data_IF_055080647386
#
_entry.id   IF_055080647386
#
_cell.length_a   1.000
_cell.length_b   1.000
_cell.length_c   1.000
_cell.angle_alpha   90.00
_cell.angle_beta   90.00
_cell.angle_gamma   90.00
#
_symmetry.space_group_name_H-M   'P 1'
#
loop_
_entity.id
_entity.type
_entity.pdbx_description
1 polymer ?
#
# COMPACT_ATOMS: atom_id res chain seq x y z
N UNK A 1 -22.30 -15.14 34.10
CA UNK A 1 -24.07 -14.71 34.18
C UNK A 1 -24.72 -14.38 33.15
N UNK A 2 -25.34 -15.44 32.50
CA UNK A 2 -26.42 -15.10 31.71
C UNK A 2 -26.54 -14.29 30.91
N UNK A 3 -26.72 -14.55 29.50
CA UNK A 3 -27.43 -15.46 28.63
C UNK A 3 -28.86 -14.67 28.72
N UNK A 4 -29.53 -14.26 27.47
CA UNK A 4 -30.67 -14.75 26.69
C UNK A 4 -30.92 -14.70 25.84
N UNK A 5 -30.85 -15.55 25.02
CA UNK A 5 -31.37 -16.42 23.73
C UNK A 5 -33.00 -15.81 23.40
N UNK A 6 -33.34 -15.35 22.08
CA UNK A 6 -34.57 -14.82 22.07
C UNK A 6 -35.19 -16.00 20.73
N UNK A 7 -35.44 -16.94 20.66
CA UNK A 7 -35.89 -18.05 19.78
C UNK A 7 -37.77 -17.09 19.14
N UNK A 8 -37.33 -16.99 18.10
CA UNK A 8 -38.40 -16.73 17.31
C UNK A 8 -39.23 -17.77 16.69
N UNK A 9 -40.37 -18.29 17.36
CA UNK A 9 -40.99 -19.32 16.72
C UNK A 9 -41.74 -18.62 15.81
N UNK A 10 -41.52 -18.87 14.37
CA UNK A 10 -42.62 -18.91 12.91
C UNK A 10 -43.98 -19.86 13.21
N UNK A 11 -44.90 -19.12 12.97
CA UNK A 11 -46.39 -19.65 13.16
C UNK A 11 -46.27 -20.16 11.73
N UNK A 12 -46.93 -21.42 11.71
CA UNK A 12 -47.60 -22.36 10.46
C UNK A 12 -49.27 -21.87 10.49
N UNK A 13 -49.27 -21.15 9.91
CA UNK A 13 -50.66 -21.09 9.20
C UNK A 13 -51.21 -21.40 7.91
N UNK A 14 -52.34 -22.29 8.10
CA UNK A 14 -52.37 -23.09 6.87
C UNK A 14 -53.31 -22.11 6.08
N UNK A 15 -52.86 -22.77 4.05
CA UNK A 15 -54.15 -21.84 3.43
C UNK A 15 -55.13 -22.27 3.24
N UNK A 16 -56.21 -21.23 3.24
CA UNK A 16 -57.63 -21.13 2.75
C UNK A 16 -57.81 -21.49 1.61
N UNK A 17 -58.92 -21.79 1.20
CA UNK A 17 -59.70 -22.73 0.31
C UNK A 17 -59.38 -21.33 -0.71
N UNK A 18 -59.23 -21.42 -1.82
CA UNK A 18 -59.19 -20.84 -3.09
C UNK A 18 -60.50 -21.61 -4.06
N UNK A 19 -61.39 -20.42 -4.70
CA UNK A 19 -62.78 -20.81 -4.76
C UNK A 19 -62.79 -20.98 -6.20
N UNK A 20 -63.23 -22.05 -6.81
CA UNK A 20 -63.32 -22.18 -8.35
C UNK A 20 -63.12 -21.47 -9.16
N UNK A 21 -63.53 -20.03 -9.04
CA UNK A 21 -63.39 -19.16 -9.99
C UNK A 21 -62.39 -18.60 -10.60
N UNK A 22 -60.91 -18.96 -9.72
CA UNK A 22 -59.36 -18.06 -9.86
C UNK A 22 -58.80 -19.19 -10.72
N UNK A 23 -59.31 -20.69 -11.04
CA UNK A 23 -59.30 -21.36 -11.37
C UNK A 23 -59.43 -21.42 -13.25
N UNK A 24 -60.64 -21.18 -14.01
CA UNK A 24 -60.99 -20.69 -14.71
C UNK A 24 -60.46 -19.11 -16.00
N UNK A 25 -59.92 -18.01 -14.95
CA UNK A 25 -59.23 -17.14 -15.51
C UNK A 25 -57.84 -17.56 -16.11
N UNK A 26 -56.95 -18.24 -15.07
CA UNK A 26 -55.87 -18.64 -15.08
C UNK A 26 -55.81 -19.16 -16.33
N UNK A 27 -56.84 -20.24 -16.57
CA UNK A 27 -56.36 -20.89 -18.16
C UNK A 27 -57.00 -20.58 -19.43
N UNK A 28 -57.77 -19.39 -19.23
CA UNK A 28 -58.39 -18.57 -20.40
C UNK A 28 -56.70 -17.78 -20.92
N UNK A 29 -56.03 -17.09 -20.22
CA UNK A 29 -55.01 -16.34 -20.16
C UNK A 29 -53.92 -17.13 -20.38
N UNK A 30 -53.50 -18.27 -20.20
CA UNK A 30 -52.54 -19.29 -20.50
C UNK A 30 -52.69 -19.83 -21.87
N UNK A 31 -53.99 -19.84 -22.20
CA UNK A 31 -54.64 -20.59 -23.69
C UNK A 31 -54.65 -19.22 -24.81
N UNK A 32 -54.27 -17.89 -24.06
CA UNK A 32 -54.32 -16.70 -24.89
C UNK A 32 -53.27 -16.74 -25.36
N UNK A 33 -51.51 -17.22 -24.39
CA UNK A 33 -50.52 -16.64 -24.98
C UNK A 33 -49.71 -17.81 -25.41
N UNK A 34 -50.62 -19.26 -25.03
CA UNK A 34 -49.95 -20.22 -26.05
C UNK A 34 -50.35 -20.04 -28.00
N UNK A 35 -51.81 -19.44 -27.74
CA UNK A 35 -51.89 -18.80 -29.19
C UNK A 35 -50.94 -18.23 -30.14
N UNK A 36 -50.60 -17.04 -28.95
CA UNK A 36 -50.02 -16.00 -29.36
C UNK A 36 -48.77 -16.22 -30.06
N UNK A 37 -48.21 -17.63 -29.48
CA UNK A 37 -46.77 -18.01 -29.24
C UNK A 37 -46.48 -19.01 -30.98
N UNK A 38 -48.27 -19.27 -31.68
CA UNK A 38 -48.53 -19.83 -32.64
C UNK A 38 -48.11 -19.29 -34.05
N UNK A 39 -48.08 -18.43 -34.37
CA UNK A 39 -47.71 -17.72 -35.33
C UNK A 39 -46.99 -17.80 -35.79
N UNK A 40 -46.62 -19.00 -36.41
CA UNK A 40 -44.83 -19.62 -37.09
C UNK A 40 -44.99 -18.04 -38.21
N UNK A 41 -43.42 -17.51 -37.68
CA UNK A 41 -42.69 -16.71 -38.92
C UNK A 41 -42.55 -17.64 -39.84
N UNK A 42 -42.79 -17.42 -40.91
CA UNK A 42 -42.11 -18.31 -42.26
C UNK A 42 -41.46 -17.30 -42.33
N UNK A 43 -40.22 -17.38 -42.06
CA UNK A 43 -38.64 -16.80 -42.55
C UNK A 43 -38.73 -17.66 -43.86
N UNK A 44 -38.45 -16.77 -44.96
CA UNK A 44 -37.85 -17.46 -46.06
C UNK A 44 -36.34 -17.63 -45.81
N UNK A 45 -35.65 -18.73 -46.62
CA UNK A 45 -34.28 -19.60 -46.13
C UNK A 45 -33.15 -18.72 -46.39
N UNK A 46 -33.39 -17.97 -47.12
CA UNK A 46 -32.52 -16.45 -47.27
C UNK A 46 -32.57 -15.60 -46.31
N UNK A 47 -33.60 -14.81 -45.33
CA UNK A 47 -34.01 -14.33 -44.11
C UNK A 47 -33.17 -14.82 -42.94
N UNK A 48 -33.75 -16.44 -42.87
CA UNK A 48 -32.81 -17.02 -41.71
C UNK A 48 -31.51 -17.42 -42.09
N UNK A 49 -30.72 -17.46 -43.28
CA UNK A 49 -29.66 -17.03 -43.20
C UNK A 49 -28.78 -15.93 -42.95
N UNK A 50 -29.24 -14.71 -43.37
CA UNK A 50 -28.98 -13.41 -42.83
C UNK A 50 -29.23 -13.41 -41.17
N UNK A 51 -29.90 -13.46 -40.67
CA UNK A 51 -30.11 -13.96 -39.07
C UNK A 51 -28.88 -14.07 -38.68
N UNK A 52 -28.62 -15.43 -39.07
CA UNK A 52 -27.90 -16.22 -38.72
C UNK A 52 -26.16 -15.95 -38.72
N UNK A 53 -25.75 -15.15 -40.07
CA UNK A 53 -24.84 -14.51 -40.12
C UNK A 53 -24.58 -13.43 -38.94
N UNK A 54 -25.78 -12.60 -38.82
CA UNK A 54 -25.92 -11.51 -38.14
C UNK A 54 -25.43 -11.88 -36.81
N UNK A 55 -25.91 -12.81 -36.26
CA UNK A 55 -26.06 -13.30 -35.16
C UNK A 55 -24.36 -13.83 -34.98
N UNK A 56 -23.83 -14.21 -35.67
CA UNK A 56 -22.38 -14.64 -35.73
C UNK A 56 -21.50 -13.20 -35.69
N UNK A 57 -21.65 -12.31 -36.36
CA UNK A 57 -21.25 -11.22 -36.26
C UNK A 57 -21.04 -10.79 -35.14
N UNK A 58 -22.47 -10.38 -34.74
CA UNK A 58 -22.34 -9.78 -32.95
C UNK A 58 -21.82 -10.77 -31.30
N UNK A 59 -22.16 -12.02 -32.06
CA UNK A 59 -21.42 -12.76 -31.18
C UNK A 59 -19.56 -12.60 -31.31
N UNK A 60 -18.96 -12.68 -32.38
CA UNK A 60 -18.23 -12.42 -32.24
C UNK A 60 -17.37 -11.00 -31.85
N UNK A 61 -18.53 -9.98 -31.93
CA UNK A 61 -17.94 -8.34 -31.74
C UNK A 61 -18.42 -8.50 -30.26
N UNK A 62 -19.29 -8.71 -29.61
CA UNK A 62 -19.50 -9.31 -27.89
C UNK A 62 -18.53 -9.56 -27.56
N UNK A 63 -17.65 -11.06 -27.58
CA UNK A 63 -16.23 -11.36 -27.45
C UNK A 63 -15.22 -10.51 -27.49
N UNK A 64 -14.96 -10.34 -28.46
CA UNK A 64 -13.97 -8.88 -28.60
C UNK A 64 -14.20 -7.95 -27.82
N UNK A 65 -15.41 -7.54 -27.48
CA UNK A 65 -15.48 -6.50 -26.47
C UNK A 65 -15.54 -6.78 -24.92
N UNK A 66 -15.89 -8.26 -24.93
CA UNK A 66 -15.38 -8.53 -23.53
C UNK A 66 -14.07 -8.80 -23.22
N UNK A 67 -13.50 -9.41 -24.04
CA UNK A 67 -12.01 -9.71 -24.26
C UNK A 67 -10.96 -8.29 -23.95
N UNK A 68 -11.19 -7.20 -24.79
CA UNK A 68 -11.09 -5.83 -24.64
C UNK A 68 -11.39 -5.09 -23.16
N UNK A 69 -12.85 -5.24 -22.99
CA UNK A 69 -12.52 -4.97 -21.25
C UNK A 69 -12.00 -5.81 -20.12
N UNK A 70 -11.86 -7.25 -20.29
CA UNK A 70 -11.58 -7.54 -19.31
C UNK A 70 -9.41 -7.13 -18.88
N UNK A 71 -9.46 -7.13 -20.69
CA UNK A 71 -7.31 -6.85 -20.32
C UNK A 71 -8.13 -5.08 -19.86
N UNK A 72 -8.60 -4.35 -20.06
CA UNK A 72 -8.86 -3.31 -19.93
C UNK A 72 -8.50 -2.88 -18.09
N UNK A 73 -9.81 -3.83 -17.63
CA UNK A 73 -9.47 -3.55 -16.33
C UNK A 73 -8.71 -4.30 -15.47
N UNK A 74 -8.13 -5.61 -16.19
CA UNK A 74 -6.35 -5.85 -15.32
C UNK A 74 -5.57 -4.84 -15.58
N UNK A 75 -5.04 -4.19 -16.73
CA UNK A 75 -3.88 -2.80 -17.00
C UNK A 75 -4.59 -1.65 -15.75
N UNK A 76 -5.91 -1.50 -15.31
CA UNK A 76 -6.27 -0.75 -14.39
C UNK A 76 -5.84 -0.89 -13.06
N UNK A 77 -6.16 -2.08 -12.96
CA UNK A 77 -5.96 -2.81 -11.29
C UNK A 77 -4.17 -2.86 -11.31
N UNK A 78 -3.60 -3.22 -12.28
CA UNK A 78 -1.71 -3.32 -12.73
C UNK A 78 -1.38 -1.31 -11.91
N UNK A 79 -2.00 -0.95 -12.79
CA UNK A 79 -1.73 0.94 -12.63
C UNK A 79 -2.18 1.27 -11.49
N UNK A 80 -3.13 0.78 -10.64
CA UNK A 80 -3.87 1.30 -9.18
C UNK A 80 -2.76 1.28 -8.82
N UNK A 81 -2.38 -0.21 -8.63
CA UNK A 81 -1.09 -1.08 -7.07
C UNK A 81 0.15 -0.38 -8.22
N UNK A 82 0.43 -0.05 -8.79
CA UNK A 82 1.70 0.60 -9.03
C UNK A 82 2.21 2.32 -8.98
N UNK A 83 0.74 2.60 -9.72
CA UNK A 83 0.53 4.17 -8.74
C UNK A 83 0.79 4.24 -7.35
N UNK A 84 -0.19 3.07 -6.55
CA UNK A 84 0.27 3.68 -5.22
C UNK A 84 1.07 2.90 -4.53
N UNK A 85 2.23 2.54 -5.33
CA UNK A 85 3.54 2.22 -4.66
C UNK A 85 4.67 3.33 -4.91
N UNK A 86 4.13 4.13 -6.19
CA UNK A 86 5.08 5.02 -6.60
C UNK A 86 4.86 6.83 -5.73
N UNK A 87 3.62 6.98 -5.40
CA UNK A 87 3.00 7.62 -4.13
C UNK A 87 4.31 7.40 -2.79
N UNK A 88 3.67 6.24 -2.55
CA UNK A 88 4.90 5.80 -0.95
C UNK A 88 5.91 6.37 -1.19
N UNK A 89 6.75 5.35 -2.23
CA UNK A 89 7.83 5.97 -2.20
C UNK A 89 8.26 7.34 -3.18
N UNK A 90 7.47 8.42 -3.30
CA UNK A 90 7.78 9.34 -3.70
C UNK A 90 7.66 10.33 -2.15
N UNK A 91 6.49 10.20 -1.69
CA UNK A 91 6.51 10.78 -0.07
C UNK A 91 7.81 10.34 0.52
N UNK A 92 8.40 9.28 0.69
CA UNK A 92 9.40 8.97 1.24
C UNK A 92 10.32 9.61 0.97
N UNK A 93 10.91 9.48 -0.40
CA UNK A 93 12.14 10.06 -1.32
C UNK A 93 11.84 11.80 -0.75
N UNK A 94 10.81 12.41 -0.63
CA UNK A 94 10.19 13.92 -0.06
C UNK A 94 11.05 13.88 1.10
N UNK A 95 10.56 12.94 2.03
CA UNK A 95 11.21 12.95 3.52
C UNK A 95 12.47 12.92 3.60
N UNK A 96 13.34 11.88 3.20
CA UNK A 96 14.67 11.60 2.90
C UNK A 96 15.67 12.73 2.63
N UNK A 97 14.57 13.83 1.55
CA UNK A 97 15.18 15.03 0.83
C UNK A 97 15.35 15.86 2.22
N UNK A 98 14.21 16.33 2.65
CA UNK A 98 14.42 17.07 3.79
C UNK A 98 15.32 16.83 4.90
N UNK A 99 15.19 15.81 5.66
CA UNK A 99 16.02 14.89 6.65
C UNK A 99 17.13 15.41 6.29
N UNK A 100 17.86 14.55 4.93
CA UNK A 100 19.29 14.85 4.52
C UNK A 100 19.81 16.23 4.73
N UNK A 101 18.83 17.55 4.19
CA UNK A 101 19.18 18.77 4.20
C UNK A 101 19.45 19.19 6.10
N UNK A 102 18.96 18.69 6.39
CA UNK A 102 18.80 18.98 8.15
C UNK A 102 20.32 18.59 8.82
N UNK A 103 20.34 16.99 8.48
CA UNK A 103 21.67 16.47 9.36
C UNK A 103 22.62 17.01 8.92
N UNK A 104 23.18 18.27 8.59
CA UNK A 104 24.00 19.38 8.52
C UNK A 104 24.57 20.36 9.67
N UNK A 105 22.81 20.45 10.20
CA UNK A 105 22.74 21.17 11.09
C UNK A 105 23.04 20.21 12.71
N UNK A 106 22.48 19.33 12.41
CA UNK A 106 22.76 18.39 13.78
C UNK A 106 24.34 18.56 13.99
N UNK A 107 24.79 18.15 12.66
CA UNK A 107 26.73 17.78 13.07
C UNK A 107 27.06 19.42 13.33
N UNK A 108 26.41 20.28 12.95
CA UNK A 108 26.88 21.84 13.59
C UNK A 108 26.59 21.92 15.57
N UNK A 109 25.59 21.27 15.41
CA UNK A 109 25.17 21.32 17.08
C UNK A 109 26.31 19.95 17.61
N UNK A 110 26.59 19.02 16.98
CA UNK A 110 27.12 18.49 17.71
C UNK A 110 28.85 18.81 17.80
N UNK A 111 29.45 19.26 17.05
CA UNK A 111 30.40 20.36 16.93
C UNK A 111 30.41 21.52 17.84
N UNK A 112 29.51 22.14 17.66
CA UNK A 112 29.49 23.24 19.08
C UNK A 112 29.63 22.75 20.16
N UNK A 113 29.24 21.50 20.55
CA UNK A 113 29.08 20.96 21.78
C UNK A 113 30.53 20.87 22.90
N UNK A 114 31.23 19.86 21.25
CA UNK A 114 32.63 19.82 21.66
C UNK A 114 33.40 20.98 21.91
N UNK A 115 33.23 21.50 21.73
CA UNK A 115 33.70 23.08 21.87
C UNK A 115 33.58 23.79 23.75
N UNK A 116 34.87 23.76 24.03
CA UNK A 116 34.90 24.25 25.58
C UNK A 116 34.07 25.88 26.06
N UNK A 117 33.28 25.85 26.24
CA UNK A 117 32.16 26.75 26.67
C UNK A 117 32.20 27.07 28.17
N UNK A 118 32.72 28.25 28.18
CA UNK A 118 32.68 28.68 29.96
C UNK A 118 31.22 28.70 30.96
N UNK A 119 30.43 29.12 29.81
CA UNK A 119 28.70 28.73 30.53
C UNK A 119 28.17 27.57 30.29
N UNK A 120 28.09 26.95 31.63
CA UNK A 120 27.32 25.52 31.61
C UNK A 120 26.06 25.94 31.30
N UNK A 121 25.30 26.77 31.69
CA UNK A 121 24.04 27.22 31.20
C UNK A 121 23.33 27.07 29.81
N UNK A 122 24.51 28.05 28.90
CA UNK A 122 24.40 27.68 27.46
C UNK A 122 24.80 26.99 27.22
N UNK A 123 25.47 25.98 27.31
CA UNK A 123 25.60 24.39 27.46
C UNK A 123 24.70 23.46 27.26
N UNK A 124 24.09 22.88 28.18
CA UNK A 124 22.94 22.78 28.55
C UNK A 124 21.93 23.52 28.11
N UNK A 125 21.55 24.31 27.77
CA UNK A 125 20.19 24.59 26.86
C UNK A 125 20.58 24.39 25.24
N UNK A 126 21.82 24.53 25.17
CA UNK A 126 21.86 24.12 23.16
C UNK A 126 21.64 22.25 23.59
N UNK A 127 22.10 21.76 24.32
CA UNK A 127 22.01 19.80 24.57
C UNK A 127 20.59 19.97 24.42
N UNK A 128 19.34 20.93 25.13
CA UNK A 128 18.15 20.46 25.15
C UNK A 128 17.38 20.90 23.90
N UNK A 129 18.02 21.91 22.88
CA UNK A 129 17.72 22.22 21.59
C UNK A 129 17.70 21.20 20.40
N UNK A 130 19.13 20.65 20.98
CA UNK A 130 19.61 19.51 20.03
C UNK A 130 18.88 18.40 20.03
N UNK A 131 18.43 17.85 21.19
CA UNK A 131 17.87 16.95 22.28
C UNK A 131 16.38 16.82 21.39
N UNK A 132 15.54 18.20 21.14
CA UNK A 132 14.05 18.53 20.69
C UNK A 132 14.47 18.19 19.32
N UNK A 133 15.11 18.38 18.56
CA UNK A 133 15.23 18.42 17.14
C UNK A 133 15.53 16.85 16.89
N UNK A 134 16.41 16.33 17.69
CA UNK A 134 16.26 14.37 17.68
C UNK A 134 15.48 14.15 17.64
N UNK A 135 14.53 14.14 18.90
CA UNK A 135 13.44 13.42 18.80
C UNK A 135 12.80 14.05 18.08
N UNK A 136 12.46 14.97 17.67
CA UNK A 136 10.77 15.43 16.22
C UNK A 136 11.42 14.28 14.84
N UNK A 137 12.65 14.56 14.99
CA UNK A 137 13.40 13.57 13.50
C UNK A 137 13.10 12.16 13.46
N UNK A 138 13.02 11.54 14.65
CA UNK A 138 13.22 10.24 15.38
C UNK A 138 11.63 10.06 14.77
N UNK A 139 10.84 10.62 15.48
CA UNK A 139 9.10 10.53 15.13
C UNK A 139 9.18 10.62 13.55
N UNK A 140 9.84 11.11 12.88
CA UNK A 140 9.69 11.11 10.88
C UNK A 140 10.73 9.76 10.56
N UNK A 141 10.86 8.89 11.62
CA UNK A 141 11.69 7.49 11.23
C UNK A 141 13.17 7.90 10.97
N UNK A 142 13.75 9.19 11.85
CA UNK A 142 15.21 9.00 11.90
C UNK A 142 15.98 7.78 12.97
N UNK A 143 16.92 6.75 12.50
CA UNK A 143 17.51 6.27 13.43
C UNK A 143 19.10 5.93 12.93
N UNK A 144 19.93 6.47 14.37
CA UNK A 144 21.18 6.87 13.96
C UNK A 144 21.69 5.29 13.90
N UNK A 145 22.85 4.96 13.19
CA UNK A 145 23.48 4.05 12.87
C UNK A 145 24.75 3.56 14.00
N UNK A 146 24.36 2.16 15.06
CA UNK A 146 24.79 1.78 16.14
C UNK A 146 26.49 1.74 15.00
N UNK A 147 27.30 2.44 15.74
CA UNK A 147 28.87 2.37 16.08
C UNK A 147 29.61 1.75 17.11
N UNK A 148 28.93 1.08 18.08
CA UNK A 148 29.37 0.23 18.60
C UNK A 148 29.40 -1.39 18.43
N UNK A 149 30.61 -1.09 17.87
CA UNK A 149 31.36 -2.64 17.23
C UNK A 149 32.36 -2.68 16.35
N UNK A 150 32.54 -3.64 15.59
CA UNK A 150 32.87 -4.03 14.45
C UNK A 150 32.37 -3.19 13.33
N UNK A 151 33.42 -3.14 12.67
CA UNK A 151 32.77 -1.82 11.13
C UNK A 151 32.38 -3.02 10.16
N UNK A 152 30.85 -2.54 9.74
CA UNK A 152 30.11 -3.03 8.76
C UNK A 152 30.12 -1.98 7.44
N UNK A 153 30.90 -2.63 6.14
CA UNK A 153 30.66 -1.85 5.12
C UNK A 153 29.33 -1.33 4.34
N UNK A 154 28.41 -2.22 4.94
CA UNK A 154 27.09 -1.49 4.73
C UNK A 154 26.23 0.07 5.42
N UNK A 155 26.97 -0.10 6.15
CA UNK A 155 26.72 0.90 7.18
C UNK A 155 27.53 2.24 7.59
N UNK A 156 28.92 1.80 7.42
CA UNK A 156 29.95 2.50 7.95
C UNK A 156 30.75 2.69 6.35
N UNK A 157 31.40 3.77 6.60
CA UNK A 157 32.73 4.51 6.18
C UNK A 157 33.66 4.78 6.38
N UNK A 158 35.02 3.86 6.36
CA UNK A 158 36.36 3.48 7.12
C UNK A 158 37.52 5.09 6.15
N UNK A 159 36.83 6.12 7.01
CA UNK A 159 37.79 7.40 6.08
C UNK A 159 39.47 6.74 6.64
N UNK A 160 39.45 6.95 7.70
CA UNK A 160 41.38 6.30 8.66
C UNK A 160 41.30 5.26 9.06
N UNK A 161 42.54 4.48 8.92
CA UNK A 161 43.30 3.26 9.82
C UNK A 161 44.28 3.67 10.68
N UNK A 162 44.18 3.60 11.69
CA UNK A 162 45.36 3.30 13.14
C UNK A 162 45.90 2.53 13.77
N UNK A 163 46.58 2.00 14.07
CA UNK A 163 47.43 1.21 14.93
C UNK A 163 46.77 1.18 16.23
N UNK A 164 46.29 0.03 16.41
CA UNK A 164 45.36 0.31 17.80
C UNK A 164 45.87 -1.07 18.60
N UNK A 165 45.64 -0.90 20.02
CA UNK A 165 45.78 -2.83 20.67
C UNK A 165 44.22 -3.30 20.53
N UNK A 166 43.46 -2.90 19.48
CA UNK A 166 41.88 -3.46 19.41
C UNK A 166 41.82 -3.99 18.60
N UNK A 167 41.02 -5.23 18.46
CA UNK A 167 40.77 -5.95 17.47
C UNK A 167 40.54 -5.40 16.25
N UNK A 168 40.93 -6.09 14.98
CA UNK A 168 41.02 -5.48 13.68
C UNK A 168 39.68 -5.06 13.19
N UNK A 169 39.73 -4.32 12.41
CA UNK A 169 38.39 -3.53 12.28
C UNK A 169 37.33 -3.48 12.95
N UNK A 170 37.74 -3.14 14.37
CA UNK A 170 37.17 -2.26 15.66
C UNK A 170 36.92 -0.95 15.29
N UNK A 171 35.86 -0.13 15.34
CA UNK A 171 35.85 1.48 15.55
C UNK A 171 36.60 1.92 16.55
N UNK A 172 37.69 2.85 16.50
CA UNK A 172 38.29 3.51 17.60
C UNK A 172 37.31 4.72 17.41
N UNK A 173 36.89 5.30 16.65
CA UNK A 173 35.97 6.73 16.77
C UNK A 173 35.34 7.44 15.62
N UNK A 174 33.96 7.71 16.19
CA UNK A 174 33.38 8.07 15.02
C UNK A 174 33.72 9.57 14.40
N UNK A 175 33.83 9.75 13.47
CA UNK A 175 34.36 11.38 12.91
C UNK A 175 32.88 11.94 12.60
N UNK A 176 31.80 10.82 12.29
CA UNK A 176 30.46 11.76 11.64
C UNK A 176 29.27 10.76 11.57
N UNK A 177 28.13 10.64 12.80
CA UNK A 177 27.21 9.92 12.66
C UNK A 177 26.25 10.00 11.65
N UNK A 178 26.45 8.65 11.25
CA UNK A 178 25.29 8.02 10.48
C UNK A 178 23.93 7.54 10.65
N UNK A 179 23.09 8.15 9.68
CA UNK A 179 21.63 7.82 10.35
C UNK A 179 20.96 7.47 8.34
N UNK A 180 19.62 6.48 9.31
CA UNK A 180 18.65 5.52 8.41
C UNK A 180 17.64 6.32 8.69
N UNK A 181 16.12 6.22 7.62
CA UNK A 181 15.20 6.59 8.00
C UNK A 181 14.18 5.60 7.32
N UNK A 182 13.49 4.82 8.00
CA UNK A 182 12.37 4.02 7.50
C UNK A 182 13.46 2.65 6.57
N UNK A 183 14.83 2.46 7.38
CA UNK A 183 15.76 1.31 6.85
C UNK A 183 16.32 1.26 5.55
N UNK A 184 16.10 3.20 4.79
CA UNK A 184 16.78 3.07 3.50
C UNK A 184 18.13 4.24 4.40
N UNK A 185 19.66 4.29 4.06
CA UNK A 185 20.41 4.38 4.62
C UNK A 185 20.57 6.22 4.17
N UNK A 186 20.38 7.41 4.55
CA UNK A 186 20.41 8.44 4.23
C UNK A 186 22.25 8.80 4.18
N UNK A 187 22.85 8.50 5.15
CA UNK A 187 24.36 8.68 5.63
C UNK A 187 24.98 7.76 5.83
N UNK A 188 25.98 7.15 5.54
CA UNK A 188 26.93 6.21 6.10
C UNK A 188 27.25 6.98 7.63
N UNK A 189 28.29 6.31 8.61
CA UNK A 189 28.81 6.75 9.98
C UNK A 189 30.52 6.83 9.55
N UNK A 190 30.74 8.25 9.05
CA UNK A 190 32.53 7.90 9.24
C UNK A 190 33.28 7.84 10.35
N UNK A 191 34.06 6.67 10.32
CA UNK A 191 34.55 5.93 10.93
C UNK A 191 36.08 6.36 10.96
N UNK A 192 36.55 5.75 12.57
CA UNK A 192 38.25 5.41 12.31
C UNK A 192 38.27 4.07 12.61
N UNK A 193 39.23 3.03 12.21
CA UNK A 193 38.93 1.64 12.09
C UNK A 193 40.42 1.45 12.80
N UNK A 194 40.35 0.27 13.07
CA UNK A 194 41.93 0.15 13.55
C UNK A 194 42.26 -0.96 12.63
N UNK A 195 43.55 -1.19 12.35
CA UNK A 195 44.39 -1.50 11.29
C UNK A 195 45.01 -3.10 11.75
#
# INVERSE_FOLDING_TARGET
>A
MAEKKKDTKQNCEAPETVTDEQTETATKESNQAEQAVSEMVQLTADEFNQVKAHIEELQIAHDAAVAANQRSQADFANFKRRNATIAADSFLEGKIGVISRLLPVLDDFDRALECACADAAYSDGIKLVQRRLFDELTKLGLKEIPTDGKFDPNFHEAVMQEPSDMERGSILLVLRKGYTVDNRIIRHSMVKVAQ
#
